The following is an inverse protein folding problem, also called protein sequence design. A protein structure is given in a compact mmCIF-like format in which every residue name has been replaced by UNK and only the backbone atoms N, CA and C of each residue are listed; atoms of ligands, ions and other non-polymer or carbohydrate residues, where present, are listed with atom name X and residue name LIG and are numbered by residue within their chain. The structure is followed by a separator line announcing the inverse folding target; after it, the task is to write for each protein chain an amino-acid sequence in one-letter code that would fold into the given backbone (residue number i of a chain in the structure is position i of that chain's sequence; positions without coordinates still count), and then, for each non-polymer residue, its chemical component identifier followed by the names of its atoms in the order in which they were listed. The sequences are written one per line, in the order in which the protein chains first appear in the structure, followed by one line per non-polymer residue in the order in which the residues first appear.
data_IF_834396783390
#
_entry.id   IF_834396783390
#
_cell.length_a   1.000
_cell.length_b   1.000
_cell.length_c   1.000
_cell.angle_alpha   90.00
_cell.angle_beta   90.00
_cell.angle_gamma   90.00
#
_symmetry.space_group_name_H-M   'P 1'
#
loop_
_entity.id
_entity.type
_entity.pdbx_description
1 polymer ?
#
# COMPACT_ATOMS: atom_id res chain seq x y z
N UNK A 1 68.84 -67.89 -17.14
CA UNK A 1 67.83 -67.16 -16.85
C UNK A 1 68.15 -65.59 -16.57
N UNK A 2 68.46 -64.59 -17.61
CA UNK A 2 69.15 -63.75 -17.67
C UNK A 2 68.24 -62.58 -16.81
N UNK A 3 68.60 -62.19 -15.48
CA UNK A 3 67.95 -61.00 -14.45
C UNK A 3 68.09 -59.86 -15.32
N UNK A 4 67.42 -59.22 -15.76
CA UNK A 4 67.70 -57.89 -16.43
C UNK A 4 67.78 -57.25 -15.48
N UNK A 5 69.13 -56.56 -15.52
CA UNK A 5 69.01 -55.20 -14.13
C UNK A 5 68.89 -54.20 -14.91
N UNK A 6 67.47 -53.47 -14.54
CA UNK A 6 66.78 -52.59 -14.55
C UNK A 6 67.65 -51.43 -13.67
N UNK A 7 68.44 -50.14 -14.82
CA UNK A 7 68.92 -49.48 -13.79
C UNK A 7 67.73 -48.69 -12.97
N UNK A 8 68.20 -49.00 -11.51
CA UNK A 8 66.99 -48.16 -10.73
C UNK A 8 67.08 -46.64 -10.75
N UNK A 9 68.29 -45.64 -11.48
CA UNK A 9 68.28 -44.45 -11.49
C UNK A 9 67.15 -44.41 -12.90
N UNK A 10 66.92 -45.16 -14.03
CA UNK A 10 65.98 -45.07 -14.52
C UNK A 10 64.88 -45.04 -14.03
N UNK A 11 64.11 -46.19 -13.41
CA UNK A 11 63.07 -46.94 -12.26
C UNK A 11 62.80 -45.17 -11.95
N UNK A 12 63.66 -44.41 -10.95
CA UNK A 12 63.53 -43.56 -10.04
C UNK A 12 63.59 -42.24 -11.03
N UNK A 13 63.73 -41.92 -12.54
CA UNK A 13 63.44 -40.79 -13.41
C UNK A 13 62.16 -41.06 -13.74
N UNK A 14 61.62 -42.08 -14.22
CA UNK A 14 60.09 -42.42 -14.74
C UNK A 14 59.48 -41.99 -13.51
N UNK A 15 59.70 -42.35 -11.81
CA UNK A 15 58.37 -42.55 -11.50
C UNK A 15 58.74 -40.80 -10.84
N UNK A 16 59.65 -40.26 -10.84
CA UNK A 16 59.61 -38.79 -10.53
C UNK A 16 58.96 -37.89 -11.93
N UNK A 17 59.24 -38.25 -12.96
CA UNK A 17 58.17 -37.67 -13.98
C UNK A 17 56.96 -38.12 -13.82
N UNK A 18 56.50 -39.34 -13.77
CA UNK A 18 54.99 -39.77 -13.13
C UNK A 18 54.83 -38.38 -12.11
N UNK A 19 55.65 -38.25 -10.82
CA UNK A 19 55.45 -37.46 -9.76
C UNK A 19 54.70 -36.58 -10.56
N UNK A 20 55.88 -35.41 -11.20
CA UNK A 20 55.09 -34.31 -11.51
C UNK A 20 54.02 -34.36 -12.61
N UNK A 21 53.95 -35.28 -13.79
CA UNK A 21 52.76 -34.87 -14.15
C UNK A 21 51.75 -35.38 -13.00
N UNK A 22 51.13 -36.01 -12.26
CA UNK A 22 50.51 -36.29 -11.20
C UNK A 22 50.13 -34.85 -10.74
N UNK A 23 51.13 -34.28 -10.12
CA UNK A 23 50.83 -32.78 -9.48
C UNK A 23 50.32 -32.08 -10.55
N UNK A 24 51.56 -32.14 -11.53
CA UNK A 24 50.73 -30.73 -12.80
C UNK A 24 48.85 -30.95 -13.21
N UNK A 25 48.69 -32.62 -13.23
CA UNK A 25 47.20 -32.74 -13.00
C UNK A 25 46.30 -32.69 -11.95
N UNK A 26 46.52 -32.95 -10.87
CA UNK A 26 46.14 -32.33 -9.70
C UNK A 26 46.21 -30.95 -9.52
N UNK A 27 46.83 -29.78 -9.83
CA UNK A 27 46.63 -28.62 -10.18
C UNK A 27 45.79 -28.43 -10.44
N UNK A 28 45.73 -29.05 -11.63
CA UNK A 28 45.20 -28.58 -13.08
C UNK A 28 43.65 -29.00 -12.34
N UNK A 29 42.96 -30.00 -12.23
CA UNK A 29 41.77 -30.25 -11.56
C UNK A 29 41.32 -29.28 -10.42
N UNK A 30 42.25 -28.92 -9.64
CA UNK A 30 41.58 -28.05 -8.70
C UNK A 30 41.70 -26.71 -8.94
N UNK A 31 42.64 -26.31 -10.00
CA UNK A 31 42.07 -25.16 -10.91
C UNK A 31 40.99 -24.81 -11.89
N UNK A 32 40.40 -25.99 -12.15
CA UNK A 32 39.21 -26.29 -12.93
C UNK A 32 38.02 -25.33 -12.34
N UNK A 33 37.17 -25.06 -13.13
CA UNK A 33 36.29 -24.21 -12.42
C UNK A 33 35.09 -24.95 -13.60
N UNK A 34 34.40 -25.87 -13.45
CA UNK A 34 33.07 -26.79 -14.07
C UNK A 34 32.68 -25.58 -15.01
N UNK A 35 32.09 -25.37 -15.76
CA UNK A 35 31.43 -23.94 -16.20
C UNK A 35 29.84 -24.05 -16.44
N UNK A 36 29.41 -25.98 -16.13
CA UNK A 36 27.94 -26.16 -15.54
C UNK A 36 27.46 -25.97 -14.13
N UNK A 37 28.28 -25.12 -13.36
CA UNK A 37 28.62 -25.52 -11.63
C UNK A 37 28.77 -23.88 -11.56
N UNK A 38 28.47 -22.56 -12.62
CA UNK A 38 28.29 -21.33 -11.82
C UNK A 38 27.48 -20.74 -11.12
N UNK A 39 28.12 -20.11 -9.99
CA UNK A 39 26.92 -19.75 -9.05
C UNK A 39 26.63 -18.02 -8.82
N UNK A 40 25.91 -17.58 -9.74
CA UNK A 40 26.07 -15.79 -9.44
C UNK A 40 24.58 -15.57 -8.99
N UNK A 41 24.17 -14.42 -8.48
CA UNK A 41 22.97 -13.83 -8.00
C UNK A 41 22.81 -12.82 -8.15
N UNK A 42 21.92 -12.49 -8.80
CA UNK A 42 21.69 -10.70 -8.99
C UNK A 42 20.37 -10.71 -7.91
N UNK A 43 20.65 -9.41 -7.20
CA UNK A 43 19.40 -8.87 -6.16
C UNK A 43 19.05 -7.45 -6.32
N UNK A 44 17.85 -7.04 -6.59
CA UNK A 44 16.96 -6.70 -6.63
C UNK A 44 16.20 -6.37 -5.71
N UNK A 45 15.21 -4.95 -4.65
CA UNK A 45 14.50 -5.36 -4.07
C UNK A 45 12.91 -5.14 -4.92
N UNK A 46 12.86 -4.30 -5.71
CA UNK A 46 12.38 -4.07 -6.40
C UNK A 46 11.72 -4.21 -8.12
N UNK A 47 13.14 -4.61 -8.97
CA UNK A 47 13.47 -4.88 -9.93
C UNK A 47 13.46 -3.47 -11.28
N UNK A 48 13.45 -2.09 -11.03
CA UNK A 48 13.07 -1.07 -11.06
C UNK A 48 14.11 -0.35 -11.95
N UNK A 49 13.84 0.35 -12.79
CA UNK A 49 15.08 1.16 -13.23
C UNK A 49 15.69 2.58 -12.20
N UNK A 50 16.66 2.97 -12.11
CA UNK A 50 17.54 3.61 -11.45
C UNK A 50 17.43 3.29 -9.83
N UNK A 51 17.37 1.95 -9.36
CA UNK A 51 17.93 1.55 -8.26
C UNK A 51 18.89 0.70 -8.61
N UNK A 52 20.13 0.58 -7.57
CA UNK A 52 21.11 0.11 -7.20
C UNK A 52 20.69 -1.71 -7.47
N UNK A 53 21.37 -2.25 -8.34
CA UNK A 53 21.30 -3.61 -8.39
C UNK A 53 22.35 -4.53 -7.66
N UNK A 54 22.79 -5.56 -6.83
CA UNK A 54 24.00 -5.99 -6.65
C UNK A 54 24.10 -7.50 -6.99
N UNK A 55 25.49 -7.48 -7.35
CA UNK A 55 25.52 -8.44 -8.41
C UNK A 55 27.03 -9.16 -7.55
N UNK A 56 26.97 -10.97 -7.38
CA UNK A 56 27.29 -11.21 -6.59
C UNK A 56 28.00 -13.03 -7.28
N UNK A 57 29.65 -12.91 -7.61
CA UNK A 57 29.30 -14.86 -7.68
C UNK A 57 30.02 -15.58 -6.27
N UNK A 58 30.02 -16.73 -6.37
CA UNK A 58 30.02 -17.59 -5.48
C UNK A 58 30.79 -18.94 -6.31
N UNK A 59 31.45 -18.59 -7.33
CA UNK A 59 31.54 -20.22 -8.16
C UNK A 59 32.49 -20.73 -7.37
N UNK A 60 33.12 -21.53 -7.30
CA UNK A 60 34.20 -22.57 -6.34
C UNK A 60 35.44 -22.23 -7.52
N UNK A 61 36.31 -21.71 -6.96
CA UNK A 61 37.62 -21.98 -8.18
C UNK A 61 37.64 -20.77 -9.08
N UNK A 62 37.19 -19.98 -9.01
CA UNK A 62 36.87 -18.75 -9.91
C UNK A 62 37.98 -17.80 -9.38
N UNK A 63 38.76 -17.22 -10.13
CA UNK A 63 40.16 -16.39 -10.17
C UNK A 63 40.08 -15.02 -10.70
N UNK A 64 38.93 -14.96 -12.21
CA UNK A 64 38.81 -13.87 -12.02
C UNK A 64 37.41 -13.57 -12.85
N UNK A 65 36.70 -12.44 -12.63
CA UNK A 65 35.25 -12.09 -13.02
C UNK A 65 35.41 -10.91 -13.72
N UNK A 66 34.62 -10.84 -14.86
CA UNK A 66 34.03 -9.92 -15.71
C UNK A 66 32.42 -10.12 -16.17
N UNK A 67 32.19 -8.49 -15.56
CA UNK A 67 30.25 -8.86 -15.52
C UNK A 67 30.19 -7.82 -16.82
N UNK A 68 29.41 -8.11 -17.78
CA UNK A 68 28.96 -7.11 -18.70
C UNK A 68 27.34 -7.43 -18.43
N UNK A 69 26.47 -5.85 -18.40
CA UNK A 69 25.32 -5.69 -17.41
C UNK A 69 24.70 -5.47 -18.68
N UNK A 70 25.00 -5.50 -19.86
CA UNK A 70 24.20 -5.82 -21.10
C UNK A 70 23.36 -4.63 -21.21
N UNK A 71 23.47 -3.35 -21.00
CA UNK A 71 23.22 -1.90 -21.21
C UNK A 71 24.24 -1.25 -21.91
N UNK A 72 25.10 -1.86 -22.15
CA UNK A 72 26.61 -0.74 -22.86
C UNK A 72 27.45 -0.41 -21.96
N UNK A 73 27.17 -0.58 -20.64
CA UNK A 73 27.92 -0.03 -20.06
C UNK A 73 29.19 -0.45 -19.74
N UNK A 74 30.26 0.08 -19.10
CA UNK A 74 31.50 -0.67 -18.75
C UNK A 74 31.77 -1.67 -17.95
N UNK A 75 32.26 -2.85 -18.86
CA UNK A 75 32.41 -4.37 -17.69
C UNK A 75 32.63 -4.16 -16.74
N UNK A 76 32.63 -4.72 -15.19
CA UNK A 76 33.26 -4.64 -14.06
C UNK A 76 34.15 -5.80 -13.60
N UNK A 77 34.89 -6.14 -13.19
CA UNK A 77 36.06 -7.37 -13.11
C UNK A 77 35.86 -7.93 -11.67
N UNK A 78 35.25 -7.04 -10.54
CA UNK A 78 34.95 -7.32 -9.21
C UNK A 78 33.85 -8.51 -8.93
N UNK A 79 34.43 -9.57 -8.25
CA UNK A 79 33.55 -10.57 -7.57
C UNK A 79 32.26 -10.34 -7.33
N UNK A 80 31.89 -8.56 -6.22
CA UNK A 80 31.14 -8.37 -5.80
C UNK A 80 30.97 -7.29 -6.24
N UNK A 81 29.63 -6.37 -7.09
CA UNK A 81 29.66 -5.01 -7.63
C UNK A 81 28.37 -4.60 -7.65
N UNK A 82 27.97 -3.75 -7.89
CA UNK A 82 26.63 -3.12 -8.08
C UNK A 82 26.93 -2.10 -9.13
N UNK A 83 25.39 -2.11 -9.93
CA UNK A 83 25.18 -1.48 -11.17
C UNK A 83 24.05 -0.64 -10.98
N UNK A 84 23.79 0.29 -11.69
CA UNK A 84 22.42 0.88 -12.26
C UNK A 84 22.02 1.62 -13.17
N UNK A 85 20.90 0.51 -13.38
CA UNK A 85 20.36 0.83 -14.86
C UNK A 85 19.36 2.26 -15.18
N UNK A 86 19.88 2.88 -15.67
CA UNK A 86 19.22 4.10 -16.52
C UNK A 86 17.82 4.07 -16.97
N UNK A 87 17.75 3.02 -17.94
CA UNK A 87 16.42 2.64 -18.90
C UNK A 87 15.55 1.38 -17.85
N UNK A 88 14.73 1.16 -18.17
CA UNK A 88 13.52 0.30 -18.02
C UNK A 88 14.15 -0.54 -19.20
N UNK A 89 13.49 -2.11 -19.31
CA UNK A 89 14.37 -2.84 -20.43
C UNK A 89 14.76 -4.19 -19.83
N UNK A 90 14.39 -4.96 -20.42
CA UNK A 90 15.20 -6.33 -20.73
C UNK A 90 16.82 -6.09 -21.27
N UNK A 91 17.47 -6.72 -19.95
CA UNK A 91 19.20 -6.88 -20.07
C UNK A 91 19.64 -8.20 -19.98
N UNK A 92 20.64 -8.45 -20.76
CA UNK A 92 21.38 -9.96 -20.49
C UNK A 92 22.80 -9.64 -20.05
N UNK A 93 22.44 -9.79 -18.59
CA UNK A 93 23.23 -9.67 -17.43
C UNK A 93 24.52 -11.16 -17.75
N UNK A 94 25.83 -10.74 -18.38
CA UNK A 94 27.02 -11.60 -18.54
C UNK A 94 28.07 -12.01 -17.68
N UNK A 95 27.66 -13.24 -16.85
CA UNK A 95 29.06 -13.27 -16.10
C UNK A 95 30.21 -14.19 -17.59
N UNK A 96 31.55 -13.83 -17.10
CA UNK A 96 32.68 -14.36 -17.42
C UNK A 96 33.52 -14.68 -16.42
N UNK A 97 33.85 -15.89 -16.30
CA UNK A 97 35.03 -16.40 -14.96
C UNK A 97 36.17 -16.95 -15.61
N UNK A 98 37.35 -16.67 -15.09
CA UNK A 98 38.71 -17.48 -16.13
C UNK A 98 39.03 -17.46 -17.03
N UNK A 99 37.50 -16.43 -17.93
CA UNK A 99 38.25 -16.04 -19.15
C UNK A 99 37.44 -16.98 -20.19
N UNK A 100 36.99 -17.98 -20.04
CA UNK A 100 36.18 -19.09 -20.42
C UNK A 100 34.95 -19.72 -20.56
N UNK A 101 34.73 -19.76 -19.09
CA UNK A 101 33.49 -19.71 -18.57
C UNK A 101 32.49 -18.89 -18.49
N UNK A 102 31.23 -18.92 -19.30
CA UNK A 102 30.36 -17.65 -19.78
C UNK A 102 29.08 -17.76 -19.03
N UNK A 103 28.15 -17.31 -18.81
CA UNK A 103 26.84 -17.39 -18.05
C UNK A 103 26.04 -16.18 -18.34
N UNK A 104 24.88 -16.34 -18.71
CA UNK A 104 24.16 -15.24 -19.03
C UNK A 104 22.86 -15.43 -18.36
N UNK A 105 22.35 -14.34 -17.59
CA UNK A 105 20.66 -14.16 -16.64
C UNK A 105 19.96 -13.16 -17.54
N UNK A 106 19.05 -13.54 -18.36
CA UNK A 106 17.88 -12.62 -17.80
C UNK A 106 17.16 -11.17 -16.65
N UNK A 107 17.66 -10.17 -17.16
CA UNK A 107 17.21 -9.12 -15.40
C UNK A 107 15.87 -8.54 -16.45
N UNK A 108 15.17 -8.45 -15.92
CA UNK A 108 14.14 -7.54 -16.04
C UNK A 108 13.43 -6.55 -15.76
N UNK A 109 13.98 -5.05 -15.79
CA UNK A 109 13.41 -3.99 -15.29
C UNK A 109 12.76 -3.16 -15.42
N UNK A 110 11.64 -2.90 -14.41
CA UNK A 110 10.24 -2.32 -15.16
C UNK A 110 10.83 -0.51 -14.71
N UNK A 111 9.97 0.59 -15.86
CA UNK A 111 10.10 1.63 -15.15
C UNK A 111 9.62 2.16 -13.66
N UNK A 112 10.41 2.59 -13.15
CA UNK A 112 10.22 3.34 -11.99
C UNK A 112 8.62 4.36 -12.38
N UNK A 113 8.38 4.82 -13.26
CA UNK A 113 7.52 5.25 -13.08
C UNK A 113 6.33 4.84 -14.26
N UNK A 114 6.14 3.79 -14.45
CA UNK A 114 5.20 3.53 -15.16
C UNK A 114 3.98 3.56 -14.97
N UNK A 115 3.42 3.71 -14.03
CA UNK A 115 2.32 3.85 -13.25
C UNK A 115 1.70 5.18 -13.10
N UNK A 116 2.90 5.77 -13.57
CA UNK A 116 2.84 7.45 -13.45
C UNK A 116 2.28 8.02 -14.60
N UNK A 117 2.82 7.22 -16.09
CA UNK A 117 2.49 7.49 -17.16
C UNK A 117 0.82 7.76 -17.53
N UNK A 118 0.38 6.63 -16.77
CA UNK A 118 -1.22 7.00 -16.37
C UNK A 118 -1.42 8.12 -15.86
N UNK A 119 -0.60 8.54 -15.42
CA UNK A 119 -1.21 9.27 -14.04
C UNK A 119 -1.50 9.15 -12.15
N UNK A 120 -1.34 7.69 -12.66
CA UNK A 120 -1.76 6.87 -11.54
C UNK A 120 -0.56 6.50 -10.36
N UNK A 121 -0.37 7.05 -9.24
CA UNK A 121 0.93 7.18 -8.50
C UNK A 121 1.73 5.44 -7.86
N UNK A 122 2.64 5.26 -8.06
CA UNK A 122 2.77 3.57 -7.60
C UNK A 122 3.06 3.76 -5.75
N UNK A 123 2.54 2.97 -5.28
CA UNK A 123 2.98 2.27 -4.30
C UNK A 123 3.52 1.31 -3.57
N UNK A 124 4.54 1.74 -2.67
CA UNK A 124 5.51 0.55 -2.60
C UNK A 124 5.24 0.15 -1.18
N UNK A 125 4.80 -0.65 -0.39
CA UNK A 125 4.60 -1.16 0.60
C UNK A 125 4.78 -2.78 1.01
N UNK A 126 5.36 -3.42 2.13
CA UNK A 126 5.67 -4.52 2.66
C UNK A 126 4.36 -5.27 2.04
N UNK A 127 4.37 -7.12 1.92
CA UNK A 127 3.46 -7.87 1.70
C UNK A 127 2.67 -8.30 2.57
N UNK A 128 3.53 -8.25 3.90
CA UNK A 128 2.42 -8.99 5.22
C UNK A 128 3.50 -8.29 5.98
N UNK A 129 2.84 -7.47 7.22
CA UNK A 129 3.05 -6.68 7.99
C UNK A 129 2.15 -7.50 9.90
N UNK A 130 3.22 -7.24 10.80
CA UNK A 130 2.29 -7.72 11.85
C UNK A 130 1.99 -6.98 13.22
N UNK A 131 0.24 -6.69 13.45
CA UNK A 131 -0.45 -5.78 14.31
C UNK A 131 0.88 -5.16 15.28
N UNK A 132 0.52 -3.52 15.22
CA UNK A 132 1.58 -2.91 16.25
C UNK A 132 3.02 -2.63 15.87
N UNK A 133 3.55 -3.07 14.66
CA UNK A 133 4.25 -3.11 14.31
C UNK A 133 4.58 -1.85 12.87
N UNK A 134 5.91 -0.94 13.07
CA UNK A 134 6.03 0.15 12.07
C UNK A 134 5.87 -0.16 11.41
N UNK A 135 5.30 -0.33 9.74
CA UNK A 135 5.24 -0.50 8.35
C UNK A 135 5.80 0.73 7.55
N UNK A 136 6.59 0.86 6.76
CA UNK A 136 6.90 1.54 5.57
C UNK A 136 6.70 1.90 4.25
N UNK A 137 6.06 3.24 3.88
CA UNK A 137 5.30 3.24 2.74
C UNK A 137 5.85 4.22 2.07
N UNK A 138 6.28 4.31 0.46
CA UNK A 138 6.89 4.61 -0.54
C UNK A 138 5.77 5.20 -1.57
N UNK A 139 6.21 6.33 -2.03
CA UNK A 139 5.32 6.92 -3.36
C UNK A 139 6.08 6.81 -4.63
N UNK A 140 6.02 6.70 -5.57
CA UNK A 140 6.60 7.03 -6.54
C UNK A 140 5.57 7.29 -7.71
N UNK A 141 5.89 8.69 -8.30
CA UNK A 141 5.30 9.86 -8.86
C UNK A 141 6.35 10.86 -9.24
N UNK A 142 6.45 11.14 -10.92
CA UNK A 142 7.02 12.41 -11.34
C UNK A 142 6.05 13.87 -11.14
N UNK A 143 4.44 13.75 -10.90
CA UNK A 143 3.77 14.58 -10.84
C UNK A 143 3.01 14.59 -9.66
N UNK A 144 3.52 14.48 -8.71
CA UNK A 144 3.13 14.26 -7.14
C UNK A 144 3.93 15.20 -6.31
N UNK A 145 2.94 16.35 -5.89
CA UNK A 145 3.46 17.59 -4.79
C UNK A 145 2.85 17.64 -3.38
N UNK A 146 1.23 16.87 -3.45
CA UNK A 146 0.90 16.26 -2.05
C UNK A 146 0.54 14.89 -2.09
N UNK A 147 0.41 14.54 -0.90
CA UNK A 147 0.22 13.18 -0.86
C UNK A 147 -1.13 12.53 0.27
N UNK A 148 -2.17 12.42 -0.18
CA UNK A 148 -3.09 11.68 0.83
C UNK A 148 -3.25 10.23 0.76
N UNK A 149 -2.86 9.40 2.23
CA UNK A 149 -3.26 8.44 2.83
C UNK A 149 -3.84 7.89 3.28
N UNK A 150 -4.52 6.99 2.77
CA UNK A 150 -5.43 6.21 3.71
C UNK A 150 -5.12 4.50 3.77
N UNK A 151 -4.87 3.62 5.02
CA UNK A 151 -4.57 2.76 5.05
C UNK A 151 -6.11 1.54 5.67
N UNK A 152 -7.19 2.11 5.38
CA UNK A 152 -7.67 1.22 5.60
C UNK A 152 -8.32 1.04 6.97
N UNK A 153 -7.81 1.53 8.08
CA UNK A 153 -8.60 1.35 9.40
C UNK A 153 -9.61 2.28 9.79
N UNK A 154 -9.18 3.47 9.09
CA UNK A 154 -10.60 4.16 9.47
C UNK A 154 -11.17 5.17 8.35
N UNK A 155 -12.27 5.67 8.28
CA UNK A 155 -12.63 6.48 7.66
C UNK A 155 -12.43 7.76 7.27
N UNK A 156 -11.02 8.04 6.73
CA UNK A 156 -10.29 8.92 6.38
C UNK A 156 -8.67 9.05 5.73
N UNK A 157 -7.92 10.55 6.19
CA UNK A 157 -6.83 10.49 5.61
C UNK A 157 -6.14 9.97 6.87
N UNK A 158 -5.05 8.91 6.71
CA UNK A 158 -4.36 9.07 7.58
C UNK A 158 -3.25 9.63 8.26
N UNK A 159 -2.71 10.42 6.65
CA UNK A 159 -0.99 10.57 6.63
C UNK A 159 -0.47 11.22 5.24
N UNK A 160 0.11 12.59 5.55
CA UNK A 160 0.10 13.38 4.05
C UNK A 160 1.82 13.51 3.29
N UNK A 161 2.87 12.43 4.23
CA UNK A 161 3.95 12.86 4.02
C UNK A 161 4.20 12.04 2.93
N UNK A 162 5.67 11.87 2.32
CA UNK A 162 5.45 11.43 0.60
C UNK A 162 5.95 9.72 1.19
N UNK A 163 6.34 9.67 1.89
CA UNK A 163 7.06 8.18 2.55
C UNK A 163 6.66 8.04 4.10
N UNK A 164 5.17 7.62 4.09
CA UNK A 164 5.36 7.68 5.50
C UNK A 164 5.55 6.29 6.58
N UNK A 165 5.23 6.50 7.53
CA UNK A 165 5.59 5.21 8.66
C UNK A 165 4.29 4.59 9.13
N UNK A 166 3.56 4.19 8.83
CA UNK A 166 2.29 3.56 9.89
C UNK A 166 2.29 2.38 10.28
N UNK A 167 1.31 2.37 11.45
CA UNK A 167 1.21 0.95 12.63
C UNK A 167 -0.28 0.23 12.61
N UNK A 168 -0.22 -0.42 11.78
CA UNK A 168 -1.79 -1.23 11.99
C UNK A 168 -1.75 -1.65 13.35
N UNK A 169 -3.63 -1.85 13.57
CA UNK A 169 -4.04 -1.60 14.80
C UNK A 169 -5.05 -3.27 15.05
N UNK A 170 -5.57 -3.36 13.70
CA UNK A 170 -6.34 -4.44 13.49
C UNK A 170 -5.65 -5.11 12.86
N UNK A 171 -5.74 -6.37 12.80
CA UNK A 171 -5.56 -7.61 11.55
C UNK A 171 -6.39 -7.75 10.36
N UNK A 172 -5.82 -8.45 9.58
CA UNK A 172 -6.65 -9.18 7.95
C UNK A 172 -5.93 -8.17 7.15
N UNK A 173 -6.69 -8.11 5.85
CA UNK A 173 -6.58 -7.64 4.61
C UNK A 173 -7.02 -6.04 4.75
N UNK A 174 -5.78 -5.60 3.67
CA UNK A 174 -6.08 -3.65 4.70
C UNK A 174 -6.21 -3.41 3.12
N UNK A 175 -6.58 -2.41 2.60
CA UNK A 175 -7.01 -1.73 1.20
C UNK A 175 -6.02 -0.46 1.72
N UNK A 176 -4.73 0.02 1.14
CA UNK A 176 -4.25 1.01 1.00
C UNK A 176 -4.42 1.66 -0.18
N UNK A 177 -4.68 3.83 -0.05
CA UNK A 177 -5.13 4.13 -1.23
C UNK A 177 -4.11 5.33 -1.01
N UNK A 178 -3.98 5.93 -1.92
CA UNK A 178 -3.07 6.45 -2.00
C UNK A 178 -3.66 7.90 -3.14
N UNK A 179 -3.85 9.05 -2.58
CA UNK A 179 -4.71 9.94 -3.64
C UNK A 179 -3.18 11.31 -3.79
N UNK A 180 -2.74 11.81 -4.87
CA UNK A 180 -1.86 12.83 -5.52
C UNK A 180 -2.76 13.78 -5.74
N UNK A 181 -2.02 14.96 -5.30
CA UNK A 181 -2.83 16.04 -5.98
C UNK A 181 -4.14 16.53 -6.36
N UNK A 182 -4.93 15.86 -4.95
CA UNK A 182 -6.15 15.82 -4.74
C UNK A 182 -6.24 15.48 -5.90
N UNK A 183 -5.72 14.47 -6.84
CA UNK A 183 -6.88 13.98 -7.77
C UNK A 183 -7.31 12.56 -8.15
N UNK A 184 -8.29 12.32 -7.66
CA UNK A 184 -9.23 11.12 -7.69
C UNK A 184 -9.70 10.49 -9.01
N UNK A 185 -9.12 11.35 -9.97
CA UNK A 185 -8.85 10.26 -11.29
C UNK A 185 -8.19 9.43 -11.83
N UNK A 186 -6.43 9.26 -10.87
CA UNK A 186 -5.77 8.34 -10.68
C UNK A 186 -4.94 7.95 -9.01
N UNK A 187 -6.12 7.73 -8.48
CA UNK A 187 -6.11 6.96 -7.36
C UNK A 187 -5.39 5.47 -7.13
N UNK A 188 -3.79 5.48 -6.66
CA UNK A 188 -3.21 4.13 -6.77
C UNK A 188 -3.83 3.42 -5.24
N UNK A 189 -3.87 2.25 -5.03
CA UNK A 189 -4.10 1.04 -4.51
C UNK A 189 -2.99 -0.23 -3.88
N UNK A 190 -3.17 -0.72 -2.86
CA UNK A 190 -2.48 -1.28 -2.63
C UNK A 190 -3.03 -2.41 -1.37
N UNK A 191 -3.16 -3.68 -1.94
CA UNK A 191 -3.65 -4.35 -0.72
C UNK A 191 -2.68 -5.22 0.21
N UNK A 192 -2.64 -5.06 0.74
CA UNK A 192 -1.77 -5.84 2.34
C UNK A 192 -2.24 -6.98 3.37
N UNK A 193 -1.62 -7.96 3.77
CA UNK A 193 -1.98 -8.30 4.58
C UNK A 193 -1.45 -8.37 6.16
N UNK A 194 -2.62 -7.59 7.32
CA UNK A 194 -1.98 -7.46 8.55
C UNK A 194 -2.13 -8.72 9.49
N UNK A 195 -0.65 -9.49 10.13
CA UNK A 195 -1.04 -10.83 10.70
C UNK A 195 -1.66 -10.23 12.42
N UNK A 196 -2.39 -10.96 13.09
CA UNK A 196 -2.20 -10.73 14.19
C UNK A 196 -0.91 -10.94 15.04
N UNK A 197 -1.21 -10.45 16.58
CA UNK A 197 -0.07 -10.08 17.06
C UNK A 197 0.08 -11.46 18.13
N UNK A 198 0.74 -12.32 18.10
CA UNK A 198 0.59 -14.02 18.83
C UNK A 198 0.61 -13.62 20.38
N UNK A 199 -0.29 -13.48 21.12
CA UNK A 199 -0.42 -13.29 22.68
C UNK A 199 0.40 -14.75 23.18
N UNK A 200 1.67 -14.87 23.48
CA UNK A 200 1.42 -15.98 24.65
C UNK A 200 0.82 -15.99 25.86
N UNK A 201 0.28 -16.97 26.02
CA UNK A 201 -0.51 -16.96 26.97
C UNK A 201 0.18 -16.77 28.59
N UNK A 202 0.42 -15.94 29.19
CA UNK A 202 1.13 -15.72 30.12
C UNK A 202 0.13 -16.61 31.41
N UNK A 203 0.68 -17.50 32.02
CA UNK A 203 0.01 -18.57 32.88
C UNK A 203 -1.03 -18.22 33.15
N UNK A 204 -1.92 -20.07 33.60
CA UNK A 204 -3.28 -19.92 33.71
C UNK A 204 -3.52 -18.59 35.32
N UNK A 205 -4.66 -18.59 35.15
CA UNK A 205 -5.25 -17.37 36.07
C UNK A 205 -5.06 -18.30 37.59
N UNK A 206 -4.21 -18.18 38.48
CA UNK A 206 -4.30 -18.75 39.69
C UNK A 206 -5.82 -18.40 40.40
N UNK A 207 -6.81 -19.02 40.24
CA UNK A 207 -8.27 -19.11 40.91
C UNK A 207 -8.48 -18.98 42.39
N UNK A 208 -7.20 -19.20 43.48
CA UNK A 208 -7.32 -19.39 44.72
C UNK A 208 -7.21 -17.97 45.57
N UNK A 209 -8.05 -16.45 44.80
CA UNK A 209 -8.63 -15.72 45.72
C UNK A 209 -9.94 -15.15 45.00
N UNK A 210 -11.09 -16.04 45.32
CA UNK A 210 -12.06 -15.18 45.12
C UNK A 210 -12.13 -15.00 46.66
N UNK A 211 -12.24 -13.55 47.15
CA UNK A 211 -12.89 -13.26 48.97
C UNK A 211 -14.09 -12.95 48.26
N UNK A 212 -14.79 -13.87 48.47
CA UNK A 212 -16.48 -13.47 48.69
C UNK A 212 -16.88 -12.35 48.80
N UNK A 213 -17.62 -11.35 47.98
CA UNK A 213 -17.84 -9.85 48.45
C UNK A 213 -19.05 -10.31 49.27
N UNK A 214 -18.54 -8.88 50.30
CA UNK A 214 -19.44 -8.64 51.51
C UNK A 214 -20.87 -8.07 51.22
N UNK A 215 -21.83 -8.99 51.36
CA UNK A 215 -23.11 -8.98 51.11
C UNK A 215 -23.41 -6.64 51.16
N UNK A 216 -23.56 -6.89 49.96
CA UNK A 216 -24.17 -5.16 49.99
C UNK A 216 -25.14 -4.76 51.19
N UNK A 217 -25.00 -3.96 51.97
CA UNK A 217 -25.85 -3.00 52.70
C UNK A 217 -27.06 -2.25 51.56
N UNK A 218 -28.33 -2.62 52.19
CA UNK A 218 -28.86 -1.45 50.77
C UNK A 218 -29.18 -0.04 51.16
N UNK A 219 -28.45 -0.17 50.14
CA UNK A 219 -27.93 2.13 49.55
C UNK A 219 -29.59 2.35 49.89
N UNK A 220 -30.16 3.04 50.62
CA UNK A 220 -31.64 3.52 50.10
C UNK A 220 -30.80 5.23 50.07
N UNK A 221 -31.62 5.32 48.79
CA UNK A 221 -31.93 6.41 48.26
C UNK A 221 -32.16 7.47 48.39
N UNK A 222 -31.95 8.99 48.82
CA UNK A 222 -32.46 10.01 49.31
C UNK A 222 -33.43 10.46 48.33
N UNK A 223 -34.80 10.51 48.98
CA UNK A 223 -36.18 11.35 48.43
C UNK A 223 -35.75 12.44 48.20
N UNK A 224 -35.30 12.86 46.59
CA UNK A 224 -35.06 14.39 46.05
C UNK A 224 -36.48 14.99 45.97
N UNK A 225 -36.76 15.89 46.01
CA UNK A 225 -38.09 16.43 45.72
C UNK A 225 -37.95 17.04 44.09
N UNK A 226 -39.22 16.64 43.81
CA UNK A 226 -39.60 17.06 42.45
C UNK A 226 -39.37 18.71 42.05
N UNK A 227 -38.41 18.38 40.61
CA UNK A 227 -37.75 19.89 40.01
C UNK A 227 -38.66 19.79 38.53
N UNK A 228 -39.89 20.99 38.79
CA UNK A 228 -40.55 21.40 38.38
C UNK A 228 -39.76 21.65 36.82
N UNK A 229 -40.16 21.45 35.41
CA UNK A 229 -40.33 21.85 34.20
C UNK A 229 -39.61 23.35 33.85
N UNK A 230 -38.48 23.42 33.11
CA UNK A 230 -37.94 24.99 32.61
C UNK A 230 -38.20 25.03 31.57
N UNK A 231 -39.45 24.97 31.13
CA UNK A 231 -40.42 25.59 29.85
C UNK A 231 -40.62 26.96 29.87
N UNK A 232 -40.60 27.44 31.09
CA UNK A 232 -41.71 28.64 31.78
C UNK A 232 -40.65 30.10 31.66
N UNK A 233 -39.34 30.04 31.41
CA UNK A 233 -38.81 31.19 31.36
C UNK A 233 -38.17 32.21 30.34
N UNK A 234 -38.90 31.58 28.93
CA UNK A 234 -38.10 32.30 27.79
C UNK A 234 -39.27 33.03 26.98
N UNK A 235 -40.74 33.00 27.55
CA UNK A 235 -41.44 33.84 27.09
C UNK A 235 -41.65 35.35 27.46
N UNK A 236 -40.95 35.78 28.13
CA UNK A 236 -40.61 37.41 28.17
C UNK A 236 -39.62 37.83 27.49
N UNK A 237 -39.18 38.36 26.41
CA UNK A 237 -38.36 39.44 25.89
C UNK A 237 -39.05 39.25 24.16
N UNK A 238 -40.21 39.80 23.68
CA UNK A 238 -39.86 40.39 22.54
C UNK A 238 -39.97 41.97 22.32
N UNK A 239 -38.86 42.59 21.99
CA UNK A 239 -38.73 43.58 21.35
C UNK A 239 -39.07 43.85 19.59
N UNK A 240 -39.44 45.23 19.40
CA UNK A 240 -40.22 45.10 18.15
C UNK A 240 -39.14 45.84 17.51
N UNK A 241 -38.86 45.76 16.21
CA UNK A 241 -38.18 46.38 15.67
C UNK A 241 -38.44 47.74 15.45
N UNK A 242 -36.67 48.19 14.93
CA UNK A 242 -37.32 50.04 13.96
C UNK A 242 -36.47 49.83 12.53
N UNK A 243 -37.03 50.08 11.50
CA UNK A 243 -36.52 49.55 10.28
C UNK A 243 -35.67 50.85 9.98
N UNK A 244 -34.22 50.62 9.44
CA UNK A 244 -33.66 51.69 8.60
C UNK A 244 -32.63 51.10 7.27
N UNK A 245 -33.28 51.06 5.75
CA UNK A 245 -32.37 51.31 5.02
C UNK A 245 -31.31 52.38 4.58
N UNK A 246 -30.04 52.10 4.32
CA UNK A 246 -29.22 51.83 3.42
C UNK A 246 -27.79 51.75 3.56
N UNK A 247 -27.19 50.70 3.02
CA UNK A 247 -26.01 51.17 1.63
C UNK A 247 -25.53 49.64 1.39
N UNK A 248 -25.57 50.11 0.26
CA UNK A 248 -24.40 48.88 -0.89
C UNK A 248 -23.27 49.21 -0.63
N UNK A 249 -22.42 48.05 0.22
CA UNK A 249 -21.31 47.58 -0.40
C UNK A 249 -20.97 46.65 -0.61
N UNK A 250 -21.05 45.82 -2.51
CA UNK A 250 -20.55 44.24 -2.89
C UNK A 250 -19.53 44.17 -2.61
N UNK A 251 -19.77 43.61 -1.36
CA UNK A 251 -18.50 42.53 -0.70
C UNK A 251 -18.86 41.07 -1.19
N UNK A 252 -18.21 40.37 -2.58
CA UNK A 252 -18.77 39.03 -2.72
C UNK A 252 -18.44 38.44 -1.87
N UNK A 253 -19.29 38.10 -0.72
CA UNK A 253 -18.96 36.80 0.36
C UNK A 253 -18.87 35.48 -0.77
N UNK A 254 -17.86 35.02 -0.77
CA UNK A 254 -18.12 33.69 -1.76
C UNK A 254 -18.62 33.06 -1.06
N UNK A 255 -20.11 32.30 -1.80
CA UNK A 255 -21.00 31.30 -1.10
C UNK A 255 -20.28 30.22 -0.93
N UNK A 256 -20.31 29.98 0.35
CA UNK A 256 -19.83 28.72 0.89
C UNK A 256 -21.04 27.29 1.44
N UNK A 257 -20.61 26.25 1.42
CA UNK A 257 -21.34 25.28 1.07
C UNK A 257 -21.58 24.68 3.13
N UNK A 258 -22.60 24.23 3.30
CA UNK A 258 -22.79 24.24 4.73
C UNK A 258 -21.93 23.13 4.95
N UNK A 259 -21.16 23.03 6.13
CA UNK A 259 -20.47 21.38 7.02
C UNK A 259 -21.39 20.51 6.73
N UNK A 260 -21.01 19.46 5.49
CA UNK A 260 -21.93 17.96 6.65
C UNK A 260 -20.80 17.29 6.68
N UNK A 261 -20.83 16.20 7.14
CA UNK A 261 -20.26 14.91 7.76
C UNK A 261 -20.69 13.77 6.70
N UNK A 262 -19.23 13.01 6.13
CA UNK A 262 -19.32 11.82 5.37
C UNK A 262 -20.57 10.95 6.20
N UNK A 263 -21.10 10.59 7.57
CA UNK A 263 -22.21 9.82 8.09
C UNK A 263 -23.54 10.54 7.94
N UNK A 264 -23.69 11.90 7.87
CA UNK A 264 -24.83 12.58 7.46
C UNK A 264 -25.09 12.99 5.86
N UNK A 265 -24.09 12.44 5.23
CA UNK A 265 -24.23 12.25 3.43
C UNK A 265 -24.69 10.90 3.33
N UNK A 266 -24.04 10.04 3.87
CA UNK A 266 -24.77 8.97 3.93
C UNK A 266 -26.13 8.62 4.13
N UNK A 267 -26.66 9.04 5.22
CA UNK A 267 -28.22 9.32 5.81
C UNK A 267 -29.07 9.80 4.76
N UNK A 268 -28.35 11.11 3.82
CA UNK A 268 -29.24 11.62 2.75
C UNK A 268 -29.25 10.51 1.57
N UNK A 269 -28.42 9.93 1.03
CA UNK A 269 -28.23 9.12 0.15
C UNK A 269 -29.09 7.54 0.63
N UNK A 270 -29.38 7.05 1.79
CA UNK A 270 -30.07 6.28 2.44
C UNK A 270 -31.70 6.61 2.01
N UNK A 271 -31.68 7.68 2.10
CA UNK A 271 -33.28 8.65 1.86
C UNK A 271 -33.32 8.97 0.13
N UNK A 272 -32.61 8.82 -0.64
CA UNK A 272 -32.93 8.96 -1.83
C UNK A 272 -33.42 7.62 -2.18
N UNK A 273 -32.49 6.16 -1.40
CA UNK A 273 -32.94 5.08 -2.03
C UNK A 273 -33.80 4.68 -1.56
N UNK A 274 -34.79 5.09 -0.52
CA UNK A 274 -36.21 4.88 0.33
C UNK A 274 -37.04 5.75 -0.58
N UNK A 275 -36.75 7.03 -0.99
CA UNK A 275 -37.70 8.14 -1.97
C UNK A 275 -37.76 9.33 -1.73
N UNK A 276 -37.56 9.38 0.22
CA UNK A 276 -38.22 10.13 0.80
C UNK A 276 -37.21 11.76 0.29
N UNK A 277 -36.13 11.52 -0.28
CA UNK A 277 -35.12 12.79 -0.97
C UNK A 277 -35.14 12.73 -2.34
N UNK A 278 -34.75 13.64 -3.13
CA UNK A 278 -34.31 13.58 -4.76
C UNK A 278 -32.71 14.29 -4.56
N UNK A 279 -32.89 14.38 -6.06
CA UNK A 279 -31.15 14.70 -6.21
C UNK A 279 -30.67 15.88 -5.99
N UNK A 280 -31.90 16.80 -6.13
CA UNK A 280 -31.81 18.20 -6.09
C UNK A 280 -32.05 18.63 -4.49
N UNK A 281 -31.84 18.21 -3.66
CA UNK A 281 -31.93 17.68 -2.19
C UNK A 281 -30.55 18.19 -2.04
N UNK A 282 -29.09 18.37 -2.80
CA UNK A 282 -28.05 18.02 -2.43
C UNK A 282 -27.10 18.65 -3.06
N UNK A 283 -28.39 20.24 -3.72
CA UNK A 283 -27.53 21.39 -4.98
C UNK A 283 -26.91 22.34 -3.90
N UNK A 284 -27.22 22.18 -2.81
CA UNK A 284 -26.44 22.94 -2.14
C UNK A 284 -25.47 22.87 -1.12
N UNK A 285 -24.88 21.29 -1.21
CA UNK A 285 -23.76 20.65 -1.20
C UNK A 285 -22.87 20.26 -2.32
N UNK A 286 -23.36 20.49 -3.28
CA UNK A 286 -22.82 20.21 -4.69
C UNK A 286 -22.41 21.74 -5.48
N UNK A 287 -23.02 22.64 -5.20
CA UNK A 287 -22.48 24.15 -6.07
C UNK A 287 -23.56 23.92 -6.84
N UNK A 288 -25.26 23.25 -7.03
CA UNK A 288 -25.79 23.05 -8.24
C UNK A 288 -24.95 22.47 -9.39
N UNK A 289 -24.00 21.77 -8.86
CA UNK A 289 -23.75 20.52 -9.99
C UNK A 289 -23.99 19.35 -9.62
N UNK A 290 -24.83 18.56 -10.21
CA UNK A 290 -25.86 17.64 -10.02
C UNK A 290 -24.65 16.25 -10.62
N UNK A 291 -24.03 16.75 -11.24
CA UNK A 291 -22.84 15.96 -12.59
C UNK A 291 -21.75 15.65 -12.06
N UNK A 292 -21.02 15.85 -10.55
CA UNK A 292 -20.05 15.58 -10.08
C UNK A 292 -19.50 14.09 -10.30
N UNK A 293 -17.91 13.60 -10.60
CA UNK A 293 -17.62 12.65 -10.81
C UNK A 293 -17.99 11.77 -9.46
N UNK A 294 -18.84 10.91 -9.86
CA UNK A 294 -18.72 9.52 -8.77
C UNK A 294 -17.67 8.27 -8.52
N UNK A 295 -16.68 7.62 -8.14
CA UNK A 295 -16.27 6.65 -8.28
C UNK A 295 -17.19 5.46 -7.10
N UNK A 296 -17.97 4.44 -8.31
CA UNK A 296 -18.90 3.50 -7.42
C UNK A 296 -17.74 2.32 -7.20
N UNK A 297 -18.36 1.33 -6.12
CA UNK A 297 -17.74 -0.09 -5.97
C UNK A 297 -15.96 -0.38 -6.43
N UNK A 298 -15.18 0.94 -6.26
CA UNK A 298 -13.55 0.68 -6.79
C UNK A 298 -13.61 0.98 -7.99
N UNK A 299 -13.98 0.79 -9.04
CA UNK A 299 -14.15 0.27 -10.60
C UNK A 299 -15.00 1.63 -11.51
N UNK A 300 -16.56 1.87 -11.17
CA UNK A 300 -17.34 2.25 -12.18
C UNK A 300 -17.49 3.93 -11.77
N UNK A 301 -17.07 4.29 -13.04
CA UNK A 301 -17.18 6.33 -13.11
C UNK A 301 -18.41 6.44 -13.57
N UNK A 302 -19.27 7.24 -12.64
CA UNK A 302 -20.52 7.73 -13.22
C UNK A 302 -21.08 9.24 -12.11
N UNK A 303 -22.02 10.06 -13.09
CA UNK A 303 -21.86 11.00 -12.16
C UNK A 303 -23.38 11.02 -11.22
N UNK A 304 -23.01 12.32 -9.98
CA UNK A 304 -24.12 11.71 -9.00
C UNK A 304 -25.50 11.96 -9.55
N UNK A 305 -25.93 12.65 -10.40
CA UNK A 305 -27.15 11.99 -10.94
C UNK A 305 -27.56 10.41 -11.52
N UNK A 306 -26.19 9.54 -11.76
CA UNK A 306 -26.08 8.72 -12.50
C UNK A 306 -26.48 7.59 -10.79
N UNK A 307 -25.73 7.80 -10.05
CA UNK A 307 -25.59 7.50 -8.72
C UNK A 307 -27.21 7.53 -8.22
N UNK A 308 -27.71 8.52 -7.40
CA UNK A 308 -28.76 8.41 -7.55
C UNK A 308 -30.21 7.62 -8.09
N UNK A 309 -30.23 7.65 -9.46
CA UNK A 309 -30.99 6.69 -10.22
C UNK A 309 -30.56 5.90 -9.86
N UNK A 310 -29.56 5.58 -9.87
CA UNK A 310 -29.00 3.75 -9.62
C UNK A 310 -29.50 3.18 -8.42
N UNK A 311 -29.57 3.81 -7.38
CA UNK A 311 -29.59 3.47 -6.13
C UNK A 311 -31.57 4.04 -5.22
N UNK A 312 -32.15 4.57 -6.35
CA UNK A 312 -33.25 5.21 -6.16
C UNK A 312 -34.44 3.49 -6.23
N UNK A 313 -35.04 3.17 -5.03
CA UNK A 313 -36.15 2.39 -4.98
C UNK A 313 -35.37 0.87 -4.02
N UNK A 314 -34.43 1.10 -4.14
CA UNK A 314 -33.36 -0.41 -3.46
C UNK A 314 -33.13 -0.28 -2.28
N UNK A 315 -32.51 -1.25 -1.78
CA UNK A 315 -32.22 -1.69 0.03
C UNK A 315 -30.77 -1.53 0.10
N UNK A 316 -29.83 -0.70 0.21
CA UNK A 316 -28.47 -0.41 -0.09
C UNK A 316 -28.07 -0.61 1.37
N UNK A 317 -26.77 -1.15 1.34
CA UNK A 317 -25.99 -1.10 2.34
C UNK A 317 -24.30 -0.09 1.82
N UNK A 318 -24.15 0.72 2.45
CA UNK A 318 -23.18 1.34 2.23
C UNK A 318 -21.98 0.88 2.80
N UNK A 319 -21.32 0.30 2.45
CA UNK A 319 -19.51 0.31 3.27
C UNK A 319 -18.65 0.99 3.35
N UNK A 320 -18.19 2.03 2.41
CA UNK A 320 -17.66 2.85 2.36
C UNK A 320 -17.97 4.36 1.50
N UNK A 321 -17.69 5.09 2.46
CA UNK A 321 -18.36 6.60 1.97
C UNK A 321 -17.01 7.69 2.22
N UNK A 322 -16.93 8.64 0.84
CA UNK A 322 -15.59 9.61 1.11
C UNK A 322 -16.40 10.95 0.17
N UNK A 323 -16.59 12.63 1.24
CA UNK A 323 -16.93 13.03 -0.01
C UNK A 323 -15.29 13.78 -0.37
N UNK A 324 -15.05 14.36 -0.96
CA UNK A 324 -13.92 14.99 -2.00
C UNK A 324 -14.96 16.60 -1.68
N UNK A 325 -14.54 17.52 -0.76
CA UNK A 325 -14.72 19.25 -0.71
C UNK A 325 -13.66 19.96 -0.99
N UNK A 326 -13.98 20.75 -1.58
CA UNK A 326 -13.27 21.78 -1.69
C UNK A 326 -12.75 22.98 -0.73
N UNK A 327 -11.24 23.32 -0.51
CA UNK A 327 -10.66 23.47 0.76
C UNK A 327 -11.25 24.70 1.21
N UNK A 328 -11.57 25.74 0.10
CA UNK A 328 -12.22 27.09 -0.04
C UNK A 328 -13.34 27.57 0.45
N UNK A 329 -14.32 26.68 -0.24
CA UNK A 329 -15.77 27.09 -0.36
C UNK A 329 -16.52 25.65 0.06
N UNK A 330 -15.79 24.88 0.70
CA UNK A 330 -16.57 23.44 1.39
C UNK A 330 -17.86 22.83 0.11
N UNK A 331 -17.65 22.86 -0.83
CA UNK A 331 -18.90 22.35 -1.77
C UNK A 331 -18.45 21.03 -1.89
N UNK A 332 -19.04 19.97 -1.95
CA UNK A 332 -18.21 18.36 -2.88
C UNK A 332 -18.02 18.28 -4.19
N UNK A 333 -17.27 17.93 -4.64
CA UNK A 333 -16.81 18.05 -5.67
C UNK A 333 -16.58 16.56 -6.35
N UNK A 334 -16.80 15.50 -5.37
CA UNK A 334 -16.27 14.28 -6.01
C UNK A 334 -16.64 13.19 -4.79
N UNK A 335 -17.31 12.08 -5.59
CA UNK A 335 -17.95 11.03 -4.27
C UNK A 335 -17.39 9.72 -4.09
N UNK A 336 -16.72 9.14 -3.35
CA UNK A 336 -16.24 7.79 -3.71
C UNK A 336 -17.22 6.76 -2.82
N UNK A 337 -17.84 6.00 -3.15
CA UNK A 337 -18.64 4.97 -2.32
C UNK A 337 -18.61 3.46 -2.91
N UNK A 338 -18.77 2.45 -1.69
CA UNK A 338 -18.82 1.37 -2.04
C UNK A 338 -20.01 1.16 -1.34
N UNK A 339 -21.19 0.15 -1.66
CA UNK A 339 -22.07 -0.16 -1.68
C UNK A 339 -22.76 -1.49 -2.26
N UNK A 340 -23.47 -2.40 -1.39
CA UNK A 340 -24.10 -3.62 -2.11
C UNK A 340 -25.82 -3.24 -1.61
N UNK A 341 -26.47 -4.01 -3.01
CA UNK A 341 -27.74 -3.93 -2.88
C UNK A 341 -28.25 -5.38 -2.35
N UNK A 342 -28.77 -5.26 -1.11
CA UNK A 342 -29.94 -6.32 -0.64
C UNK A 342 -30.99 -6.80 -1.87
N UNK A 343 -30.40 -8.48 -2.20
CA UNK A 343 -31.13 -9.02 -3.21
C UNK A 343 -32.74 -9.39 -2.16
N UNK A 344 -33.70 -8.94 -2.33
CA UNK A 344 -34.88 -9.80 -1.65
C UNK A 344 -34.76 -11.81 -2.23
N UNK A 345 -34.87 -12.18 -1.06
CA UNK A 345 -35.02 -14.06 -1.13
C UNK A 345 -36.82 -13.67 -1.80
N UNK A 346 -37.10 -13.86 -3.19
CA UNK A 346 -38.37 -14.00 -3.62
C UNK A 346 -38.78 -15.33 -3.29
N UNK A 347 -39.48 -15.90 -1.91
CA UNK A 347 -39.77 -16.89 -2.13
C UNK A 347 -41.04 -17.15 -2.99
N UNK A 348 -41.13 -17.46 -3.87
CA UNK A 348 -41.70 -18.28 -4.83
C UNK A 348 -42.58 -19.43 -3.90
N UNK A 349 -44.27 -18.93 -4.02
CA UNK A 349 -45.08 -19.98 -3.25
C UNK A 349 -45.22 -20.59 -4.22
N UNK A 350 -44.77 -22.46 -4.51
CA UNK A 350 -45.69 -23.11 -5.68
C UNK A 350 -47.27 -22.80 -5.94
#
# INVERSE_FOLDING_TARGET
MNKKNIDIRVVFFFAILLLIGIIASIVQFFNHVDCEDVKFYIFSDHSQSDESIEFYDRTQNAKSWKWDFGDGSVPDVRRHTFHVYKKPGKFMVTLTINGDCTHTQELILNDKYAADKLGTPKIIAPKVITVGQPAYFKSISNKAKTWEWAFGENRGIDETSANPVYTFSTPGEKTITLVINGDFSTVAKKIIYVHPKVIKKTNPLDVTSYEYEKKAEAFSLPRGSVKKDPLEDMLQYVPVAPKTKTVKDSINIAKKAPKISEDQFEILLNKVAEGSKIKDDFSEYLCDDLDIPVVKNDTDLLTFSQLCAAIKGKKIKIESIRLNKDKQNNYVKGLNISYKVKKYLIWSKD
#
